data_IF_443609370785
#
_entry.id   IF_443609370785
#
_cell.length_a   1.000
_cell.length_b   1.000
_cell.length_c   1.000
_cell.angle_alpha   90.00
_cell.angle_beta   90.00
_cell.angle_gamma   90.00
#
_symmetry.space_group_name_H-M   'P 1'
#
loop_
_entity.id
_entity.type
_entity.pdbx_description
1 polymer ?
#
# COMPACT_ATOMS: atom_id res chain seq x y z
N UNK A 1 21.59 -35.37 28.78
CA UNK A 1 21.58 -34.50 27.86
C UNK A 1 20.26 -33.85 27.57
N UNK A 2 20.05 -32.77 27.47
CA UNK A 2 19.00 -31.75 27.63
C UNK A 2 19.14 -31.06 26.09
N UNK A 3 18.37 -31.68 25.41
CA UNK A 3 17.85 -31.20 24.27
C UNK A 3 16.80 -29.82 24.16
N UNK A 4 17.78 -28.85 23.80
CA UNK A 4 17.04 -27.54 23.58
C UNK A 4 16.40 -27.46 22.20
N UNK A 5 14.97 -27.50 22.38
CA UNK A 5 14.51 -27.41 21.46
C UNK A 5 14.08 -25.90 21.34
N UNK A 6 14.83 -25.06 20.17
CA UNK A 6 14.77 -23.67 20.03
C UNK A 6 13.00 -23.92 19.45
N UNK A 7 11.97 -23.06 19.64
CA UNK A 7 10.87 -23.04 19.13
C UNK A 7 11.29 -21.69 18.38
N UNK A 8 11.57 -22.09 17.11
CA UNK A 8 11.46 -21.12 16.06
C UNK A 8 9.76 -20.28 15.59
N UNK A 9 9.89 -19.04 15.90
CA UNK A 9 8.23 -18.14 16.09
C UNK A 9 7.79 -18.27 14.64
N UNK A 10 6.87 -18.21 14.28
CA UNK A 10 6.52 -17.95 12.69
C UNK A 10 5.77 -16.53 12.62
N UNK A 11 5.64 -16.28 11.38
CA UNK A 11 5.03 -15.19 10.84
C UNK A 11 3.45 -15.93 10.96
N UNK A 12 2.60 -14.90 11.77
CA UNK A 12 1.40 -15.21 12.51
C UNK A 12 0.04 -15.61 10.84
N UNK A 13 0.47 -14.92 9.55
CA UNK A 13 -0.08 -14.54 8.51
C UNK A 13 0.74 -16.01 7.35
N UNK A 14 1.77 -16.08 7.00
CA UNK A 14 2.28 -16.83 6.01
C UNK A 14 3.01 -18.19 6.47
N UNK A 15 2.74 -18.35 8.11
CA UNK A 15 3.79 -18.99 8.84
C UNK A 15 5.17 -19.48 7.94
N UNK A 16 5.74 -18.40 7.34
CA UNK A 16 7.23 -18.20 7.55
C UNK A 16 7.86 -18.12 8.74
N UNK A 17 9.20 -18.72 9.02
CA UNK A 17 10.14 -18.85 10.16
C UNK A 17 10.37 -17.48 10.03
N UNK A 18 10.50 -16.68 11.42
CA UNK A 18 11.21 -15.02 11.68
C UNK A 18 11.99 -15.10 12.19
N UNK A 19 13.14 -14.77 11.35
CA UNK A 19 14.92 -14.55 11.51
C UNK A 19 15.21 -13.04 12.52
N UNK A 20 14.44 -12.16 12.28
CA UNK A 20 14.58 -11.07 13.01
C UNK A 20 13.72 -10.81 14.01
N UNK A 21 14.71 -10.73 15.54
CA UNK A 21 14.25 -10.81 16.81
C UNK A 21 12.89 -9.83 16.85
N UNK A 22 13.15 -8.52 16.30
CA UNK A 22 12.01 -7.85 16.21
C UNK A 22 10.85 -8.10 15.60
N UNK A 23 11.15 -9.12 14.73
CA UNK A 23 9.41 -9.15 13.94
C UNK A 23 9.01 -10.60 15.04
N UNK A 24 9.79 -11.68 15.03
CA UNK A 24 9.52 -12.68 16.14
C UNK A 24 8.83 -12.05 17.20
N UNK A 25 9.45 -11.38 18.17
CA UNK A 25 8.58 -10.22 19.06
C UNK A 25 7.53 -9.66 18.41
N UNK A 26 6.97 -9.10 17.39
CA UNK A 26 5.37 -8.70 16.92
C UNK A 26 4.85 -10.20 16.35
N UNK A 27 5.61 -11.31 16.57
CA UNK A 27 4.74 -12.39 15.99
C UNK A 27 4.57 -12.01 14.11
N UNK A 28 4.84 -11.08 13.01
CA UNK A 28 4.66 -10.81 11.70
C UNK A 28 5.96 -10.27 11.15
N UNK A 29 6.06 -11.13 9.95
CA UNK A 29 6.92 -10.64 8.98
C UNK A 29 6.80 -9.54 8.06
N UNK A 30 7.90 -8.86 7.68
CA UNK A 30 7.58 -7.52 7.03
C UNK A 30 6.46 -7.35 6.05
N UNK A 31 6.60 -8.56 5.32
CA UNK A 31 6.14 -8.32 4.00
C UNK A 31 4.48 -8.43 4.65
N UNK A 32 3.88 -9.30 5.29
CA UNK A 32 2.95 -9.58 5.89
C UNK A 32 2.01 -8.48 6.51
N UNK A 33 3.23 -7.64 7.24
CA UNK A 33 2.67 -6.44 8.40
C UNK A 33 2.50 -5.47 6.72
N UNK A 34 3.58 -5.18 6.08
CA UNK A 34 3.00 -4.13 4.96
C UNK A 34 1.57 -4.90 4.26
N UNK A 35 1.13 -6.05 3.83
CA UNK A 35 -0.10 -6.53 3.61
C UNK A 35 -1.07 -5.68 4.38
N UNK A 36 -1.21 -6.29 6.10
CA UNK A 36 -2.14 -6.18 6.65
C UNK A 36 -2.39 -4.17 7.10
N UNK A 37 -1.21 -3.70 6.42
CA UNK A 37 -0.77 -1.82 6.56
C UNK A 37 -1.52 -1.57 5.43
N UNK A 38 -1.93 -2.02 4.09
CA UNK A 38 -2.48 -1.76 3.11
C UNK A 38 -3.95 -1.66 2.73
N UNK A 39 -4.10 -3.42 3.63
CA UNK A 39 -5.53 -3.76 3.98
C UNK A 39 -6.31 -2.49 4.64
N UNK A 40 -5.72 -2.52 6.13
CA UNK A 40 -6.26 -1.60 6.74
C UNK A 40 -6.95 -0.06 5.96
N UNK A 41 -5.20 0.46 5.80
CA UNK A 41 -5.94 1.68 4.77
C UNK A 41 -7.03 1.92 3.38
N UNK A 42 -7.44 0.45 3.03
CA UNK A 42 -8.59 0.55 2.21
C UNK A 42 -9.94 0.48 2.48
N UNK A 43 -9.72 0.27 3.86
CA UNK A 43 -11.01 -0.25 4.22
C UNK A 43 -12.03 0.44 3.89
N UNK A 44 -11.71 1.96 4.31
CA UNK A 44 -12.79 3.40 4.13
C UNK A 44 -13.34 3.20 2.65
N UNK A 45 -12.78 2.52 1.83
CA UNK A 45 -12.68 2.80 0.39
C UNK A 45 -13.91 1.75 -0.23
N UNK A 46 -14.35 2.38 -1.88
CA UNK A 46 -15.33 1.26 -2.53
C UNK A 46 -13.98 0.18 -2.84
N UNK A 47 -14.69 -1.11 -3.16
CA UNK A 47 -13.82 -2.48 -3.93
C UNK A 47 -13.48 -1.96 -4.85
N UNK A 48 -14.61 -1.48 -5.80
CA UNK A 48 -14.08 -0.97 -7.13
C UNK A 48 -13.20 0.08 -7.28
N UNK A 49 -12.85 0.92 -6.38
CA UNK A 49 -11.60 2.25 -6.76
C UNK A 49 -10.44 1.10 -5.98
N UNK A 50 -10.31 0.75 -5.18
CA UNK A 50 -9.25 -0.26 -5.00
C UNK A 50 -8.77 -1.14 -5.88
N UNK A 51 -9.90 -2.01 -6.47
CA UNK A 51 -9.56 -2.14 -7.84
C UNK A 51 -8.61 -1.28 -8.37
N UNK A 52 -9.41 -0.26 -9.17
CA UNK A 52 -8.82 0.67 -10.05
C UNK A 52 -7.82 1.37 -9.77
N UNK A 53 -7.14 1.30 -8.27
CA UNK A 53 -6.12 1.78 -8.00
C UNK A 53 -5.05 0.85 -7.78
N UNK A 54 -5.12 -0.91 -7.67
CA UNK A 54 -4.44 -1.72 -7.91
C UNK A 54 -4.01 -1.86 -9.81
N UNK A 55 -5.06 -1.79 -10.21
CA UNK A 55 -4.71 -2.33 -11.62
C UNK A 55 -3.76 -0.44 -12.13
N UNK A 56 -4.09 0.59 -11.57
CA UNK A 56 -2.86 1.99 -11.84
C UNK A 56 -1.78 1.80 -11.67
N UNK A 57 -1.08 0.73 -10.23
CA UNK A 57 -0.18 -0.16 -9.82
C UNK A 57 0.60 -0.18 -10.32
N UNK A 58 -0.20 -1.45 -11.15
CA UNK A 58 0.13 -2.71 -11.67
C UNK A 58 1.00 -1.96 -13.25
N UNK A 59 -0.12 -1.51 -13.98
CA UNK A 59 0.74 -0.43 -15.22
C UNK A 59 1.55 0.55 -14.74
N UNK A 60 2.10 0.74 -13.60
CA UNK A 60 3.28 1.86 -13.42
C UNK A 60 2.63 2.89 -13.94
N UNK A 61 1.56 3.16 -13.80
CA UNK A 61 1.03 4.75 -14.26
C UNK A 61 1.32 5.69 -13.25
N UNK A 62 1.51 5.12 -11.65
CA UNK A 62 1.83 6.03 -10.45
C UNK A 62 3.21 5.94 -9.90
N UNK A 63 3.96 6.97 -9.81
CA UNK A 63 5.53 7.14 -9.75
C UNK A 63 5.69 7.98 -8.42
N UNK A 64 6.39 7.30 -7.24
CA UNK A 64 6.69 9.00 -6.25
C UNK A 64 7.66 9.39 -7.08
N UNK A 65 7.37 10.40 -5.97
CA UNK A 65 8.55 11.94 -6.40
C UNK A 65 8.84 12.18 -4.89
N UNK A 66 8.51 12.56 -4.02
CA UNK A 66 9.24 12.99 -2.90
C UNK A 66 8.41 11.93 -1.92
N UNK A 67 9.96 10.80 -1.46
CA UNK A 67 9.55 10.39 -0.77
C UNK A 67 8.42 9.28 -0.13
N UNK A 68 7.73 9.22 -1.37
CA UNK A 68 5.99 8.32 -1.33
C UNK A 68 5.47 9.26 -0.34
N UNK A 69 5.73 10.92 -0.24
CA UNK A 69 4.72 11.75 0.08
C UNK A 69 3.78 12.32 -0.96
N UNK A 70 4.47 12.23 -2.04
CA UNK A 70 3.79 12.94 -3.40
C UNK A 70 4.33 11.81 -4.66
N UNK A 71 3.27 11.75 -5.26
CA UNK A 71 3.09 10.89 -6.67
C UNK A 71 2.61 11.32 -7.76
N UNK A 72 3.50 11.40 -8.92
CA UNK A 72 2.97 11.50 -10.44
C UNK A 72 2.08 10.31 -10.76
N UNK A 73 0.62 10.56 -11.41
CA UNK A 73 -0.27 9.52 -12.08
C UNK A 73 0.27 10.25 -13.41
N UNK A 74 0.24 9.41 -14.53
CA UNK A 74 0.13 9.41 -15.79
C UNK A 74 -1.50 9.60 -16.10
N UNK A 75 -2.09 10.70 -17.02
CA UNK A 75 -3.50 10.55 -17.31
C UNK A 75 -3.64 9.31 -18.39
N UNK A 76 -4.97 8.68 -18.38
CA UNK A 76 -5.38 7.84 -19.83
C UNK A 76 -5.15 7.96 -21.17
N UNK A 77 -4.67 10.11 -21.49
CA UNK A 77 -4.16 9.86 -22.60
C UNK A 77 -2.70 9.89 -22.91
N UNK A 78 -2.11 9.63 -21.92
CA UNK A 78 -0.67 9.10 -22.03
C UNK A 78 0.29 10.24 -21.27
N UNK A 79 -0.22 11.88 -21.87
CA UNK A 79 0.65 12.69 -21.88
C UNK A 79 0.45 13.66 -20.70
N UNK A 80 -0.96 13.66 -20.15
CA UNK A 80 -0.71 14.78 -18.56
C UNK A 80 -0.59 14.01 -17.54
N UNK A 81 0.18 14.31 -16.64
CA UNK A 81 0.31 14.02 -15.25
C UNK A 81 -0.29 14.78 -13.97
N UNK A 82 -0.68 14.04 -13.25
CA UNK A 82 -1.21 14.51 -12.09
C UNK A 82 -0.42 14.32 -10.86
N UNK A 83 -0.56 15.29 -9.87
CA UNK A 83 0.19 15.03 -8.32
C UNK A 83 -0.77 14.85 -7.68
N UNK A 84 -0.52 13.86 -7.43
CA UNK A 84 -1.42 13.45 -5.67
C UNK A 84 -0.46 12.94 -4.56
N UNK A 85 -1.62 13.04 -3.65
CA UNK A 85 -1.18 12.57 -2.20
C UNK A 85 -2.14 11.72 -1.36
N UNK A 86 -2.05 10.94 -0.21
CA UNK A 86 -3.08 10.36 0.76
C UNK A 86 -4.77 11.20 0.34
N UNK A 87 -4.46 12.27 1.06
CA UNK A 87 -5.17 13.94 1.12
C UNK A 87 -6.12 14.48 0.62
N UNK A 88 -4.79 14.58 -1.23
CA UNK A 88 -5.39 15.27 -1.96
C UNK A 88 -4.98 15.21 -3.12
N UNK A 89 -5.75 14.84 -4.96
CA UNK A 89 -5.18 14.62 -6.21
C UNK A 89 -5.42 16.19 -7.04
N UNK A 90 -4.69 16.46 -7.43
CA UNK A 90 -5.06 17.33 -8.50
C UNK A 90 -5.92 17.01 -9.82
N UNK A 91 -6.29 15.91 -10.01
CA UNK A 91 -6.88 15.33 -11.02
C UNK A 91 -8.67 16.27 -10.84
N UNK A 92 -9.20 16.26 -12.54
CA UNK A 92 -10.74 16.46 -12.24
C UNK A 92 -11.40 16.60 -11.26
N UNK A 93 -11.55 14.84 -10.99
CA UNK A 93 -12.07 14.49 -9.91
C UNK A 93 -12.00 14.57 -8.27
N UNK A 94 -10.43 14.85 -8.17
CA UNK A 94 -9.64 15.45 -6.70
C UNK A 94 -10.09 16.66 -7.01
N UNK A 95 -10.60 17.60 -7.59
CA UNK A 95 -10.46 19.26 -7.83
C UNK A 95 -11.78 18.94 -7.31
N UNK A 96 -12.67 18.71 -7.71
CA UNK A 96 -14.09 18.61 -7.54
C UNK A 96 -14.54 18.13 -6.32
N UNK A 97 -13.53 17.28 -5.61
CA UNK A 97 -13.56 16.85 -4.00
C UNK A 97 -15.14 15.88 -3.45
N UNK A 98 -15.89 16.06 -4.91
CA UNK A 98 -17.57 14.83 -4.20
C UNK A 98 -17.29 13.53 -3.67
N UNK A 99 -16.04 12.85 -4.63
CA UNK A 99 -15.69 11.68 -4.07
C UNK A 99 -14.48 11.34 -4.47
N UNK A 100 -14.00 10.48 -3.48
CA UNK A 100 -12.46 10.01 -3.52
C UNK A 100 -12.34 9.59 -5.30
N UNK A 101 -10.84 10.02 -5.36
CA UNK A 101 -10.41 9.32 -6.87
C UNK A 101 -9.58 8.37 -6.95
N UNK A 102 -9.89 7.20 -7.48
CA UNK A 102 -8.51 6.18 -7.28
C UNK A 102 -6.95 6.46 -7.60
N UNK A 103 -6.87 7.75 -7.49
CA UNK A 103 -5.36 7.92 -7.32
C UNK A 103 -4.91 8.31 -6.03
N UNK A 104 -5.77 9.05 -5.00
CA UNK A 104 -6.21 8.79 -3.97
C UNK A 104 -5.85 7.91 -3.14
N UNK A 105 -6.33 6.59 -3.34
CA UNK A 105 -6.40 5.11 -3.41
C UNK A 105 -5.09 4.75 -3.47
N UNK A 106 -4.76 5.11 -4.77
CA UNK A 106 -3.21 3.85 -5.04
C UNK A 106 -2.05 4.79 -4.42
N UNK A 107 -2.41 6.14 -4.22
CA UNK A 107 -1.44 6.65 -3.07
C UNK A 107 -1.19 6.29 -1.49
N UNK A 108 -2.77 6.42 -1.14
CA UNK A 108 -3.20 5.62 0.31
C UNK A 108 -2.18 4.58 0.32
N UNK A 109 -1.94 3.19 -0.44
CA UNK A 109 -1.78 2.26 -0.65
C UNK A 109 -0.11 2.04 -1.37
N UNK A 110 0.46 2.66 -1.64
CA UNK A 110 1.92 3.05 -1.63
C UNK A 110 2.55 3.66 -0.91
N UNK A 111 1.77 4.10 -0.10
CA UNK A 111 2.16 5.14 1.13
C UNK A 111 2.23 3.99 2.64
N UNK A 112 1.01 3.16 2.51
CA UNK A 112 1.33 2.00 3.73
C UNK A 112 2.42 1.06 3.60
#
# INVERSE_FOLDING_TARGET
MTTTTTTTVKCERCHRPLTDPKRAALGIGRHCARIRRQEAATLAFKPAQVEKARELIEQRAIVPLRGRRVFAVIASNGVDRYLTAPHACNCPAGLKAKHTCYHRVAAVLLAA
#
